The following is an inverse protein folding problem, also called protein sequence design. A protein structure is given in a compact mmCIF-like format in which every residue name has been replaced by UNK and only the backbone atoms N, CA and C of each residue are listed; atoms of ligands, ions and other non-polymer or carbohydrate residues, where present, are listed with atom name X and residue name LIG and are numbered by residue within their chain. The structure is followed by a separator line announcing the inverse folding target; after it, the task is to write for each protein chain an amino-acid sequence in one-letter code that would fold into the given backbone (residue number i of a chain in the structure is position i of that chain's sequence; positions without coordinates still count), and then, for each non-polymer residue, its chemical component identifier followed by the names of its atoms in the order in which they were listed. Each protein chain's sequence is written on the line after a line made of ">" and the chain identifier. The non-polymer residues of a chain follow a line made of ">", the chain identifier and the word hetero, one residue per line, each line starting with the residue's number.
data_IF_149441461679
#
_entry.id   IF_149441461679
#
_cell.length_a   1.000
_cell.length_b   1.000
_cell.length_c   1.000
_cell.angle_alpha   90.00
_cell.angle_beta   90.00
_cell.angle_gamma   90.00
#
_symmetry.space_group_name_H-M   'P 1'
#
loop_
_entity.id
_entity.type
_entity.pdbx_description
1 polymer ?
#
# COMPACT_ATOMS: atom_id res chain seq x y z
N UNK A 1 -10.81 -30.28 10.01
CA UNK A 1 -10.04 -29.00 9.62
C UNK A 1 -10.41 -28.57 8.03
N UNK A 2 -11.32 -27.66 8.06
CA UNK A 2 -11.99 -27.33 6.76
C UNK A 2 -10.67 -26.78 6.11
N UNK A 3 -10.56 -27.43 5.09
CA UNK A 3 -9.73 -27.38 3.93
C UNK A 3 -10.19 -25.57 2.94
N UNK A 4 -9.50 -24.64 3.05
CA UNK A 4 -9.34 -23.95 2.57
C UNK A 4 -8.63 -23.59 1.18
N UNK A 5 -9.56 -23.49 -0.06
CA UNK A 5 -8.89 -23.78 -1.50
C UNK A 5 -7.97 -22.85 -1.34
N UNK A 6 -6.78 -23.34 -1.94
CA UNK A 6 -5.41 -23.05 -1.95
C UNK A 6 -6.03 -22.41 -3.71
N UNK A 7 -5.56 -21.07 -4.14
CA UNK A 7 -6.46 -20.56 -5.13
C UNK A 7 -4.77 -20.97 -6.32
N UNK A 8 -5.00 -21.69 -7.32
CA UNK A 8 -3.88 -21.43 -8.56
C UNK A 8 -4.85 -20.89 -9.94
N UNK A 9 -5.16 -19.88 -9.97
CA UNK A 9 -6.52 -19.27 -10.98
C UNK A 9 -5.86 -18.01 -11.91
N UNK A 10 -4.94 -17.88 -12.74
CA UNK A 10 -4.79 -17.02 -13.70
C UNK A 10 -4.88 -15.99 -12.78
N UNK A 11 -3.98 -14.97 -13.25
CA UNK A 11 -3.57 -13.24 -12.26
C UNK A 11 -4.26 -12.34 -12.89
N UNK A 12 -5.79 -12.34 -12.64
CA UNK A 12 -6.67 -11.25 -13.23
C UNK A 12 -6.69 -9.90 -11.82
N UNK A 13 -5.44 -9.37 -12.31
CA UNK A 13 -5.82 -7.70 -11.87
C UNK A 13 -6.76 -6.86 -11.69
N UNK A 14 -7.68 -6.69 -10.80
CA UNK A 14 -8.72 -5.99 -10.32
C UNK A 14 -8.44 -4.67 -10.12
N UNK A 15 -8.29 -3.31 -10.84
CA UNK A 15 -7.83 -1.99 -11.16
C UNK A 15 -9.09 -1.40 -10.23
N UNK A 16 -8.74 -0.54 -9.01
CA UNK A 16 -9.77 0.18 -8.25
C UNK A 16 -10.42 1.25 -8.67
N UNK A 17 -11.44 1.56 -8.48
CA UNK A 17 -12.46 2.38 -9.40
C UNK A 17 -12.07 3.29 -9.89
N UNK A 18 -12.19 4.58 -9.94
CA UNK A 18 -12.01 5.71 -10.79
C UNK A 18 -12.27 6.69 -9.24
N UNK A 19 -13.38 6.54 -8.70
CA UNK A 19 -13.60 7.09 -7.67
C UNK A 19 -12.26 6.85 -6.92
N UNK A 20 -12.27 5.51 -6.31
CA UNK A 20 -11.63 5.60 -5.46
C UNK A 20 -9.88 5.77 -5.92
N UNK A 21 -9.12 5.79 -7.22
CA UNK A 21 -8.00 6.64 -7.12
C UNK A 21 -7.91 7.65 -7.04
N UNK A 22 -9.41 8.86 -7.23
CA UNK A 22 -9.18 10.25 -7.38
C UNK A 22 -9.14 10.90 -5.36
N UNK A 23 -9.42 9.63 -4.66
CA UNK A 23 -9.56 10.30 -3.62
C UNK A 23 -8.02 9.14 -2.54
N UNK A 24 -7.96 8.71 -3.29
CA UNK A 24 -6.31 7.96 -2.75
C UNK A 24 -4.93 8.94 -2.38
N UNK A 25 -4.63 8.95 -1.33
CA UNK A 25 -3.45 9.89 -0.77
C UNK A 25 -2.42 9.34 -1.42
N UNK A 26 -2.24 8.08 -1.78
CA UNK A 26 -0.78 7.37 -2.67
C UNK A 26 -1.10 6.99 -4.01
N UNK A 27 -0.72 7.18 -4.79
CA UNK A 27 -0.29 5.53 -6.28
C UNK A 27 0.73 5.05 -6.15
N UNK A 28 0.65 4.11 -7.11
CA UNK A 28 1.62 3.12 -7.61
C UNK A 28 3.60 3.84 -6.82
N UNK A 29 3.68 4.82 -7.73
CA UNK A 29 4.84 5.49 -7.86
C UNK A 29 5.36 5.98 -6.30
N UNK A 30 4.27 6.54 -5.20
CA UNK A 30 4.43 6.83 -4.45
C UNK A 30 4.67 6.34 -3.41
N UNK A 31 3.91 4.78 -3.58
CA UNK A 31 4.00 3.91 -2.48
C UNK A 31 5.42 3.19 -2.74
N UNK A 32 5.55 3.15 -3.93
CA UNK A 32 6.97 2.57 -3.85
C UNK A 32 8.32 3.11 -3.08
N UNK A 33 8.29 4.80 -3.66
CA UNK A 33 9.14 5.86 -2.82
C UNK A 33 8.90 5.26 -1.27
N UNK A 34 7.99 5.81 -1.19
CA UNK A 34 7.47 5.69 0.63
C UNK A 34 8.04 4.26 1.44
N UNK A 35 7.59 3.04 0.18
CA UNK A 35 7.88 2.09 1.25
C UNK A 35 9.77 1.65 0.93
N UNK A 36 10.44 2.02 0.17
CA UNK A 36 12.05 2.45 0.10
C UNK A 36 12.58 3.29 1.72
N UNK A 37 11.95 4.18 1.64
CA UNK A 37 12.38 5.28 2.46
C UNK A 37 12.09 4.22 3.80
N UNK A 38 10.83 3.89 3.82
CA UNK A 38 10.27 2.79 5.58
C UNK A 38 11.50 1.96 5.70
N UNK A 39 11.92 1.41 4.96
CA UNK A 39 12.80 0.49 4.98
C UNK A 39 14.22 0.64 5.19
N UNK A 40 14.36 1.87 4.09
CA UNK A 40 16.23 2.75 4.22
C UNK A 40 16.60 3.52 5.35
N UNK A 41 15.08 3.94 5.72
CA UNK A 41 15.76 5.31 6.91
C UNK A 41 13.75 5.20 7.70
N UNK A 42 13.54 3.82 8.28
CA UNK A 42 12.86 3.77 9.29
C UNK A 42 12.32 4.65 10.10
N UNK A 43 13.66 5.28 10.97
CA UNK A 43 13.50 5.71 12.05
C UNK A 43 12.93 7.26 11.74
N UNK A 44 13.69 7.82 10.28
CA UNK A 44 13.50 9.43 9.79
C UNK A 44 11.64 9.09 9.68
N UNK A 45 11.65 8.10 8.85
CA UNK A 45 10.38 7.61 8.08
C UNK A 45 9.09 7.64 9.01
N UNK A 46 9.28 6.94 10.04
CA UNK A 46 7.86 6.66 11.34
C UNK A 46 7.65 7.89 11.97
N UNK A 47 9.30 8.51 12.14
CA UNK A 47 9.04 10.24 12.91
C UNK A 47 8.29 10.64 12.29
N UNK A 48 8.25 11.04 10.69
CA UNK A 48 7.10 11.85 10.01
C UNK A 48 6.17 11.44 10.16
N UNK A 49 5.93 9.99 9.89
CA UNK A 49 4.44 9.79 10.00
C UNK A 49 3.59 9.70 11.10
N UNK A 50 3.92 9.90 12.54
CA UNK A 50 3.83 10.04 13.90
C UNK A 50 3.66 11.37 13.97
N UNK A 51 3.63 12.68 13.30
CA UNK A 51 3.48 13.87 13.64
C UNK A 51 1.96 14.16 13.50
N UNK A 52 1.59 14.76 14.91
CA UNK A 52 0.39 15.36 15.28
C UNK A 52 -0.24 16.10 13.87
N UNK A 53 -1.70 15.74 13.27
CA UNK A 53 -2.08 16.68 12.16
C UNK A 53 -3.41 17.11 13.17
N UNK A 54 -2.80 18.52 14.06
CA UNK A 54 -3.59 19.22 14.92
C UNK A 54 -3.85 20.41 14.07
#
# INVERSE_FOLDING_TARGET
>A
MKDLPTTDAGDTVYPPSSELVSRAHVDAARYEEMYARSVSDSEGFWAEQAERLD
#
